data_IF_250874818273
#
_entry.id   IF_250874818273
#
_cell.length_a   1.000
_cell.length_b   1.000
_cell.length_c   1.000
_cell.angle_alpha   90.00
_cell.angle_beta   90.00
_cell.angle_gamma   90.00
#
_symmetry.space_group_name_H-M   'P 1'
#
loop_
_entity.id
_entity.type
_entity.pdbx_description
1 polymer ?
#
# COMPACT_ATOMS: atom_id res chain seq x y z
N UNK A 1 16.67 -9.74 18.17
CA UNK A 1 15.25 -10.22 18.49
C UNK A 1 14.36 -10.33 17.34
N UNK A 2 14.12 -8.79 16.67
CA UNK A 2 13.46 -9.04 15.68
C UNK A 2 13.14 -9.83 14.40
N UNK A 3 14.86 -9.76 13.61
CA UNK A 3 15.19 -10.61 13.07
C UNK A 3 14.92 -11.64 12.71
N UNK A 4 15.57 -12.45 14.24
CA UNK A 4 15.56 -13.84 14.52
C UNK A 4 13.33 -14.60 14.91
N UNK A 5 12.55 -13.35 15.56
CA UNK A 5 11.52 -13.85 15.49
C UNK A 5 10.70 -13.76 13.89
N UNK A 6 11.33 -12.95 12.92
CA UNK A 6 10.65 -12.84 11.48
C UNK A 6 10.87 -13.94 10.98
N UNK A 7 12.51 -14.24 10.38
CA UNK A 7 12.77 -15.68 10.72
C UNK A 7 11.91 -16.54 10.62
N UNK A 8 11.96 -17.08 12.02
CA UNK A 8 10.58 -18.22 12.70
C UNK A 8 9.49 -17.93 12.04
N UNK A 9 9.03 -16.94 12.28
CA UNK A 9 7.61 -16.85 12.22
C UNK A 9 7.31 -16.91 10.35
N UNK A 10 8.50 -16.55 8.93
CA UNK A 10 8.20 -17.42 7.70
C UNK A 10 8.25 -18.54 7.78
N UNK A 11 8.88 -18.95 8.13
CA UNK A 11 9.26 -20.79 8.12
C UNK A 11 8.41 -21.02 8.74
N UNK A 12 7.80 -21.18 9.85
CA UNK A 12 6.55 -21.54 9.96
C UNK A 12 5.42 -21.48 9.19
N UNK A 13 5.40 -19.65 8.57
CA UNK A 13 4.08 -20.08 7.39
C UNK A 13 4.05 -20.59 6.60
N UNK A 14 5.22 -20.55 6.05
CA UNK A 14 5.47 -21.55 4.56
C UNK A 14 5.57 -22.98 4.90
N UNK A 15 5.69 -23.48 6.23
CA UNK A 15 5.66 -25.14 6.74
C UNK A 15 3.81 -25.45 6.25
N UNK A 16 3.40 -23.96 7.35
CA UNK A 16 1.51 -24.46 7.35
C UNK A 16 1.38 -24.13 5.98
N UNK A 17 1.77 -23.49 4.83
CA UNK A 17 1.62 -23.85 3.56
C UNK A 17 1.27 -24.91 2.90
N UNK A 18 1.78 -25.50 3.31
CA UNK A 18 1.82 -27.35 3.19
C UNK A 18 0.38 -27.77 3.06
N UNK A 19 0.25 -27.55 4.13
CA UNK A 19 -1.16 -28.02 4.79
C UNK A 19 -2.57 -27.12 4.54
N UNK A 20 -3.65 -27.34 3.32
CA UNK A 20 -4.47 -26.82 2.29
C UNK A 20 -5.94 -27.17 3.40
N UNK A 21 -5.77 -27.24 4.84
CA UNK A 21 -7.02 -27.58 5.55
C UNK A 21 -6.75 -26.51 6.63
N UNK A 22 -7.67 -26.31 7.53
CA UNK A 22 -7.85 -25.62 8.73
C UNK A 22 -7.59 -26.43 9.82
N UNK A 23 -6.69 -25.82 10.90
CA UNK A 23 -6.71 -24.22 10.84
C UNK A 23 -5.46 -23.19 10.53
N UNK A 24 -4.47 -24.45 10.05
CA UNK A 24 -3.24 -24.23 9.05
C UNK A 24 -3.29 -23.15 8.33
N UNK A 25 -4.43 -23.04 7.45
CA UNK A 25 -4.74 -22.19 6.12
C UNK A 25 -5.47 -20.90 6.62
N UNK A 26 -5.47 -20.52 7.38
CA UNK A 26 -6.03 -19.54 8.19
C UNK A 26 -5.05 -18.41 9.21
N UNK A 27 -4.18 -19.37 8.90
CA UNK A 27 -2.52 -18.23 10.12
C UNK A 27 -1.51 -18.76 9.00
N UNK A 28 -1.56 -18.98 7.66
CA UNK A 28 -0.04 -19.13 7.02
C UNK A 28 0.29 -18.35 6.61
N UNK A 29 -0.52 -17.64 5.98
CA UNK A 29 0.10 -16.23 5.06
C UNK A 29 0.28 -14.87 6.35
N UNK A 30 -0.52 -14.77 7.12
CA UNK A 30 -0.28 -14.23 8.81
C UNK A 30 1.33 -14.23 9.48
N UNK A 31 1.26 -15.72 9.37
CA UNK A 31 2.79 -15.65 10.05
C UNK A 31 3.83 -15.64 9.13
N UNK A 32 3.91 -15.97 8.25
CA UNK A 32 4.47 -15.69 6.98
C UNK A 32 4.82 -14.30 6.75
N UNK A 33 3.74 -13.26 6.64
CA UNK A 33 3.59 -11.98 6.44
C UNK A 33 4.29 -11.02 7.48
N UNK A 34 3.50 -11.54 9.27
CA UNK A 34 4.44 -10.74 9.74
C UNK A 34 5.84 -10.92 9.94
N UNK A 35 6.04 -12.26 9.83
CA UNK A 35 7.33 -12.44 9.54
C UNK A 35 8.04 -11.91 8.75
N UNK A 36 7.77 -11.44 7.60
CA UNK A 36 8.54 -10.68 6.23
C UNK A 36 8.87 -9.17 6.88
N UNK A 37 7.68 -8.76 7.27
CA UNK A 37 7.54 -7.14 7.83
C UNK A 37 8.75 -7.19 8.92
N UNK A 38 8.99 -7.78 9.50
CA UNK A 38 10.02 -7.58 10.79
C UNK A 38 11.08 -7.64 10.26
N UNK A 39 11.52 -9.19 9.21
CA UNK A 39 12.79 -9.18 8.75
C UNK A 39 13.15 -7.51 7.54
N UNK A 40 11.72 -7.48 6.81
CA UNK A 40 11.84 -6.15 6.62
C UNK A 40 12.08 -4.76 6.85
N UNK A 41 11.52 -4.37 8.11
CA UNK A 41 11.73 -3.54 8.76
C UNK A 41 13.19 -3.51 9.21
N UNK A 42 14.02 -4.62 9.84
CA UNK A 42 15.19 -4.57 10.54
C UNK A 42 16.15 -3.96 9.01
N UNK A 43 15.97 -4.58 7.57
CA UNK A 43 16.60 -3.97 6.68
C UNK A 43 16.15 -2.86 6.41
N UNK A 44 15.62 -2.08 6.62
CA UNK A 44 15.18 -0.34 6.32
C UNK A 44 15.84 0.25 7.68
N UNK A 45 15.56 -0.43 8.39
CA UNK A 45 16.74 0.72 9.63
C UNK A 45 17.88 0.18 9.73
N UNK A 46 18.62 -0.98 8.79
CA UNK A 46 19.82 -0.65 8.44
C UNK A 46 20.28 0.17 6.95
N UNK A 47 19.03 0.23 6.65
CA UNK A 47 19.85 1.04 5.03
C UNK A 47 19.59 2.48 5.30
N UNK A 48 18.36 3.04 5.71
CA UNK A 48 18.01 4.11 6.41
C UNK A 48 17.94 4.67 7.78
N UNK A 49 18.34 3.98 8.80
CA UNK A 49 18.57 4.55 10.20
C UNK A 49 16.69 4.44 10.63
N UNK A 50 15.85 4.01 9.67
CA UNK A 50 14.51 4.01 10.09
C UNK A 50 13.85 2.77 10.86
N UNK A 51 13.07 2.73 11.47
CA UNK A 51 11.93 1.40 11.52
C UNK A 51 10.72 1.76 12.11
N UNK A 52 9.82 1.29 11.87
CA UNK A 52 8.17 1.79 11.55
C UNK A 52 7.92 1.08 13.21
N UNK A 53 8.86 0.16 13.62
CA UNK A 53 8.29 -0.87 14.92
C UNK A 53 9.08 0.16 16.09
N UNK A 54 9.95 1.25 15.86
CA UNK A 54 10.70 1.48 16.97
C UNK A 54 9.77 2.43 17.75
N UNK A 55 8.59 2.33 17.54
CA UNK A 55 7.68 3.53 18.58
C UNK A 55 6.31 2.61 18.05
N UNK A 56 6.04 1.95 19.32
CA UNK A 56 4.46 0.84 19.13
C UNK A 56 3.36 1.80 19.10
N UNK A 57 3.53 3.01 19.96
CA UNK A 57 2.31 3.28 19.86
C UNK A 57 1.77 3.92 17.87
N UNK A 58 3.04 4.87 17.85
CA UNK A 58 2.70 5.27 16.08
C UNK A 58 2.68 4.06 15.39
N UNK A 59 2.95 2.76 15.25
CA UNK A 59 2.95 1.96 14.90
C UNK A 59 1.20 1.42 14.87
N UNK A 60 0.88 1.38 16.37
CA UNK A 60 -0.84 1.13 16.16
C UNK A 60 -1.44 1.69 15.72
N UNK A 61 -1.26 3.04 15.96
CA UNK A 61 -2.33 4.34 14.94
C UNK A 61 -2.02 4.33 13.59
N UNK A 62 -0.56 3.70 12.66
CA UNK A 62 -0.45 2.99 11.57
C UNK A 62 -1.27 2.00 10.93
N UNK A 63 -0.95 1.32 11.64
CA UNK A 63 -2.17 -0.29 11.86
C UNK A 63 -3.67 0.57 11.93
N UNK A 64 -3.76 0.80 12.67
CA UNK A 64 -5.66 1.11 12.83
C UNK A 64 -5.94 2.07 11.29
N UNK A 65 -4.52 2.68 11.07
CA UNK A 65 -5.39 3.53 9.67
C UNK A 65 -5.05 2.99 8.64
N UNK A 66 -4.45 1.33 8.79
CA UNK A 66 -4.10 0.76 7.50
C UNK A 66 -4.91 -0.13 7.39
N UNK A 67 -5.62 -0.62 8.26
CA UNK A 67 -6.84 -1.37 7.90
C UNK A 67 -7.93 -0.59 7.41
N UNK A 68 -8.56 0.58 8.61
CA UNK A 68 -9.53 1.57 7.47
C UNK A 68 -8.82 1.98 6.20
N UNK A 69 -8.09 2.47 5.76
CA UNK A 69 -7.40 2.52 4.34
C UNK A 69 -7.81 1.42 3.32
N UNK A 70 -7.33 0.37 3.99
CA UNK A 70 -7.81 -1.08 2.46
C UNK A 70 -8.97 -1.43 2.93
N UNK A 71 -9.84 -1.53 3.92
CA UNK A 71 -11.22 -1.54 3.30
C UNK A 71 -11.65 -0.49 2.66
N UNK A 72 -11.58 0.45 2.68
CA UNK A 72 -12.18 1.57 1.53
C UNK A 72 -11.97 0.88 0.23
N UNK A 73 -10.78 0.51 -0.04
CA UNK A 73 -10.63 -0.27 -1.46
C UNK A 73 -10.97 -1.56 -1.54
N UNK A 74 -11.39 -2.19 -0.09
CA UNK A 74 -12.64 -3.72 -0.34
C UNK A 74 -13.78 -3.45 -0.77
N UNK A 75 -13.88 -1.79 0.06
CA UNK A 75 -15.24 -1.61 -0.55
C UNK A 75 -15.40 -1.20 -2.04
N UNK A 76 -14.75 -0.64 -2.55
CA UNK A 76 -14.57 -0.34 -3.90
C UNK A 76 -14.96 -1.24 -5.15
N UNK A 77 -13.98 -2.29 -4.27
CA UNK A 77 -14.12 -3.87 -4.94
C UNK A 77 -15.21 -3.92 -5.45
N UNK A 78 -16.19 -4.13 -4.33
CA UNK A 78 -17.54 -4.56 -4.45
C UNK A 78 -18.01 -4.17 -5.75
N UNK A 79 -17.46 -3.59 -6.79
CA UNK A 79 -18.16 -2.58 -7.73
C UNK A 79 -17.20 -3.13 -8.93
N UNK A 80 -15.36 -2.97 -8.66
CA UNK A 80 -14.54 -2.87 -9.38
C UNK A 80 -14.41 -4.39 -9.91
N UNK A 81 -14.29 -5.26 -9.12
CA UNK A 81 -14.37 -7.01 -9.17
C UNK A 81 -12.50 -7.02 -9.03
N UNK A 82 -11.76 -6.04 -8.97
CA UNK A 82 -10.40 -6.06 -9.80
C UNK A 82 -9.56 -7.20 -9.08
N UNK A 83 -9.75 -7.70 -7.57
CA UNK A 83 -9.46 -8.55 -6.67
C UNK A 83 -10.63 -9.31 -6.21
N UNK A 84 -10.10 -11.02 -5.94
CA UNK A 84 -10.79 -11.99 -5.81
C UNK A 84 -10.08 -12.99 -4.55
N UNK A 85 -10.72 -13.11 -3.56
CA UNK A 85 -10.15 -14.78 -2.67
C UNK A 85 -11.05 -15.84 -2.78
N UNK A 86 -10.26 -16.22 -3.30
CA UNK A 86 -10.25 -17.83 -3.93
C UNK A 86 -11.12 -19.02 -2.08
N UNK A 87 -10.04 -18.49 -1.33
CA UNK A 87 -10.69 -19.43 -0.60
C UNK A 87 -11.68 -18.44 0.87
N UNK A 88 -12.11 -17.75 0.11
CA UNK A 88 -13.28 -16.55 1.27
C UNK A 88 -14.18 -17.90 1.29
N UNK A 89 -14.80 -18.30 1.07
CA UNK A 89 -15.59 -19.19 0.90
C UNK A 89 -15.59 -20.42 2.29
N UNK A 90 -14.56 -20.60 2.59
CA UNK A 90 -14.63 -21.51 3.71
C UNK A 90 -14.48 -21.14 5.38
N UNK A 91 -14.62 -19.45 5.42
CA UNK A 91 -14.99 -19.09 6.72
C UNK A 91 -16.37 -17.95 6.52
N UNK A 92 -16.80 -17.94 7.75
CA UNK A 92 -18.21 -17.10 8.28
C UNK A 92 -17.80 -15.70 7.60
N UNK A 93 -18.73 -14.77 7.74
CA UNK A 93 -18.48 -13.31 7.65
C UNK A 93 -17.85 -12.42 8.64
N UNK A 94 -18.01 -12.75 9.80
CA UNK A 94 -16.95 -12.28 10.85
C UNK A 94 -15.38 -12.79 11.19
N UNK A 95 -15.39 -13.96 10.85
CA UNK A 95 -14.74 -14.63 11.05
C UNK A 95 -13.26 -13.96 9.70
N UNK A 96 -14.15 -14.15 8.39
CA UNK A 96 -13.17 -13.78 7.61
C UNK A 96 -13.00 -11.77 7.38
N UNK A 97 -13.71 -11.35 8.17
CA UNK A 97 -13.66 -9.92 8.44
C UNK A 97 -12.51 -9.49 9.61
N UNK A 98 -12.47 -10.44 10.83
CA UNK A 98 -11.68 -10.80 11.24
C UNK A 98 -9.83 -10.80 10.87
N UNK A 99 -9.99 -12.00 10.31
CA UNK A 99 -8.71 -12.18 9.69
C UNK A 99 -8.24 -11.91 8.41
N UNK A 100 -9.30 -11.17 7.46
CA UNK A 100 -8.84 -10.03 6.62
C UNK A 100 -8.24 -8.68 7.23
N UNK A 101 -8.72 -7.84 8.47
CA UNK A 101 -8.05 -7.30 9.28
C UNK A 101 -6.82 -7.14 9.88
N UNK A 102 -6.43 -8.29 9.87
CA UNK A 102 -5.20 -8.76 10.44
C UNK A 102 -4.36 -8.76 9.16
N UNK A 103 -4.77 -8.76 8.53
CA UNK A 103 -3.86 -8.70 7.08
C UNK A 103 -3.54 -7.40 6.33
N UNK A 104 -4.76 -6.64 6.61
CA UNK A 104 -5.26 -4.98 6.33
C UNK A 104 -4.49 -4.07 7.27
N UNK A 105 -4.48 -4.20 8.26
CA UNK A 105 -3.33 -3.28 9.25
C UNK A 105 -1.44 -3.69 8.59
N UNK A 106 -1.26 -4.44 7.89
CA UNK A 106 -0.06 -4.24 7.69
C UNK A 106 0.03 -3.72 5.84
N UNK A 107 -0.71 -3.11 5.38
CA UNK A 107 -0.68 -2.80 3.85
C UNK A 107 -0.11 -1.02 4.23
N UNK A 108 -0.26 -0.42 5.09
CA UNK A 108 0.92 0.96 5.19
C UNK A 108 2.13 0.86 5.44
N UNK A 109 2.32 -0.07 6.76
CA UNK A 109 3.22 -0.59 7.22
C UNK A 109 4.77 -0.94 6.21
N UNK A 110 3.93 -1.97 4.96
CA UNK A 110 4.91 -2.34 4.61
C UNK A 110 5.73 -1.07 3.38
N UNK A 111 4.47 -0.61 2.90
CA UNK A 111 4.65 0.51 1.65
C UNK A 111 5.77 1.41 2.65
N UNK A 112 5.67 1.62 3.94
CA UNK A 112 6.41 2.57 4.94
C UNK A 112 7.95 2.17 4.80
N UNK A 113 7.85 0.83 5.26
CA UNK A 113 9.37 0.16 5.59
C UNK A 113 9.88 -0.27 3.54
N UNK A 114 9.12 -0.61 2.73
CA UNK A 114 9.20 -0.64 1.02
C UNK A 114 10.29 0.89 1.01
N UNK A 115 9.83 1.73 1.43
CA UNK A 115 10.08 3.18 0.89
C UNK A 115 11.06 3.57 1.60
N UNK A 116 11.37 3.32 2.88
CA UNK A 116 12.94 3.53 3.81
C UNK A 116 13.66 2.95 3.38
N UNK A 117 13.43 1.69 3.18
CA UNK A 117 14.72 0.57 2.27
C UNK A 117 15.06 1.44 0.31
N UNK A 118 14.48 1.99 -0.20
CA UNK A 118 14.73 2.79 -1.31
C UNK A 118 15.46 3.77 -0.97
N UNK A 119 14.70 4.56 0.03
CA UNK A 119 15.33 5.89 0.66
C UNK A 119 16.94 5.96 0.86
N UNK A 120 16.92 4.42 1.91
CA UNK A 120 18.16 4.38 2.09
C UNK A 120 19.46 3.73 1.61
N UNK A 121 19.25 2.83 0.14
CA UNK A 121 19.77 2.63 -0.82
C UNK A 121 20.37 3.54 -1.66
N UNK A 122 19.23 4.32 -2.17
CA UNK A 122 19.37 5.41 -2.68
C UNK A 122 20.17 6.41 -2.05
N UNK A 123 20.55 7.04 -0.53
CA UNK A 123 20.98 7.53 -0.14
C UNK A 123 20.40 8.84 -0.25
N UNK A 124 18.96 8.93 -0.20
CA UNK A 124 18.48 10.03 -1.07
C UNK A 124 17.68 11.16 -0.06
N UNK A 125 18.65 12.15 0.45
CA UNK A 125 18.51 13.16 1.18
C UNK A 125 16.74 14.03 0.64
N UNK A 126 15.89 13.34 1.24
CA UNK A 126 14.25 13.42 1.17
C UNK A 126 14.12 14.47 1.73
N UNK A 127 13.54 15.75 1.33
CA UNK A 127 12.92 17.20 1.98
C UNK A 127 11.68 17.46 1.28
N UNK A 128 10.67 18.12 2.16
CA UNK A 128 9.61 18.60 1.53
C UNK A 128 9.94 19.77 1.70
N UNK A 129 9.51 20.45 0.30
CA UNK A 129 8.97 22.07 0.30
C UNK A 129 7.78 22.27 1.14
N UNK A 130 8.19 23.43 1.84
CA UNK A 130 7.06 24.02 2.60
C UNK A 130 5.93 24.83 2.32
N UNK A 131 4.87 25.16 1.63
CA UNK A 131 3.98 25.97 1.57
C UNK A 131 2.66 25.67 1.26
N UNK A 132 1.84 26.75 1.03
CA UNK A 132 -0.12 26.22 0.47
C UNK A 132 0.11 26.52 -0.46
N UNK A 133 -1.12 25.53 -1.10
CA UNK A 133 -2.05 26.05 -2.18
C UNK A 133 -3.12 26.67 -2.41
N UNK A 134 -4.09 27.52 -3.45
CA UNK A 134 -4.43 27.92 -3.10
C UNK A 134 -5.68 26.94 -3.05
N UNK A 135 -6.68 27.86 -2.52
CA UNK A 135 -8.17 27.32 -2.22
C UNK A 135 -8.93 26.83 -3.40
N UNK A 136 -8.73 27.53 -4.53
CA UNK A 136 -9.29 27.22 -6.19
C UNK A 136 -8.80 26.26 -6.59
N UNK A 137 -7.07 25.66 -6.26
CA UNK A 137 -6.77 24.53 -6.59
C UNK A 137 -7.36 23.22 -5.95
N UNK A 138 -7.56 23.16 -4.43
CA UNK A 138 -7.44 22.86 -3.65
C UNK A 138 -9.40 21.54 -4.05
N UNK A 139 -10.04 22.78 -4.24
CA UNK A 139 -11.44 22.48 -4.43
C UNK A 139 -11.78 21.72 -5.76
N UNK A 140 -10.69 22.28 -6.91
CA UNK A 140 -10.57 21.87 -8.01
C UNK A 140 -10.21 20.53 -8.14
N UNK A 141 -8.86 20.14 -6.83
CA UNK A 141 -8.60 18.23 -6.68
C UNK A 141 -9.59 17.50 -6.33
N UNK A 142 -9.90 18.00 -5.52
CA UNK A 142 -11.30 17.36 -4.82
C UNK A 142 -12.16 17.08 -5.76
N UNK A 143 -13.02 17.79 -5.82
CA UNK A 143 -13.57 17.66 -7.14
C UNK A 143 -13.38 17.00 -8.09
N UNK A 144 -12.09 17.11 -8.77
CA UNK A 144 -11.65 15.77 -9.36
C UNK A 144 -11.94 14.08 -8.89
N UNK A 145 -11.06 13.99 -7.36
CA UNK A 145 -11.02 12.93 -6.80
C UNK A 145 -12.80 12.32 -6.86
N UNK A 146 -13.72 12.89 -6.24
CA UNK A 146 -15.15 12.86 -6.10
C UNK A 146 -15.64 12.73 -7.39
N UNK A 147 -15.38 13.43 -8.64
CA UNK A 147 -16.25 12.65 -9.68
C UNK A 147 -15.10 11.29 -10.25
N UNK A 148 -14.20 11.19 -10.13
CA UNK A 148 -13.28 9.98 -9.96
C UNK A 148 -13.79 8.72 -10.00
N UNK A 149 -14.05 8.73 -8.16
CA UNK A 149 -14.78 7.68 -7.31
C UNK A 149 -16.20 7.72 -7.90
N UNK A 150 -17.42 8.42 -7.97
CA UNK A 150 -18.52 8.56 -8.85
C UNK A 150 -18.03 7.80 -10.23
N UNK A 151 -17.40 7.53 -11.27
CA UNK A 151 -17.02 6.89 -12.35
C UNK A 151 -16.07 5.78 -12.13
N UNK A 152 -15.48 5.60 -11.23
CA UNK A 152 -15.56 4.23 -10.14
C UNK A 152 -16.47 3.16 -10.06
N UNK A 153 -17.60 4.14 -9.84
CA UNK A 153 -18.73 3.39 -9.26
C UNK A 153 -19.54 3.29 -10.53
N UNK A 154 -19.66 4.05 -11.04
CA UNK A 154 -21.29 4.06 -12.05
C UNK A 154 -19.90 3.50 -13.76
N UNK A 155 -19.26 3.40 -13.96
CA UNK A 155 -18.21 2.74 -15.38
C UNK A 155 -17.35 2.15 -14.76
N UNK A 156 -17.04 1.15 -14.00
CA UNK A 156 -15.83 0.19 -12.98
C UNK A 156 -15.07 -0.50 -14.09
N UNK A 157 -15.68 -1.13 -15.27
CA UNK A 157 -15.17 -1.63 -16.06
C UNK A 157 -13.93 -1.21 -17.28
N UNK A 158 -14.63 0.23 -17.26
CA UNK A 158 -13.74 1.45 -18.24
C UNK A 158 -12.38 2.13 -17.19
N UNK A 159 -13.09 2.18 -15.67
CA UNK A 159 -12.56 3.30 -15.10
C UNK A 159 -11.75 2.64 -13.55
N UNK A 160 -11.64 1.77 -13.97
CA UNK A 160 -11.33 1.18 -12.50
C UNK A 160 -9.90 1.72 -11.90
N UNK A 161 -8.88 1.88 -13.23
CA UNK A 161 -7.63 2.65 -12.75
C UNK A 161 -7.54 3.92 -11.76
N UNK A 162 -9.08 4.14 -12.08
CA UNK A 162 -8.98 5.70 -11.22
C UNK A 162 -8.88 5.82 -9.92
N UNK A 163 -9.40 4.47 -9.28
CA UNK A 163 -9.56 4.02 -8.05
C UNK A 163 -8.17 4.66 -7.06
N UNK A 164 -6.83 4.33 -7.49
CA UNK A 164 -5.64 4.05 -6.84
C UNK A 164 -5.39 5.89 -6.89
N UNK A 165 -5.80 6.53 -7.48
CA UNK A 165 -6.02 8.28 -7.08
C UNK A 165 -6.86 8.78 -6.75
N UNK A 166 -7.65 8.52 -6.31
CA UNK A 166 -8.97 9.18 -5.27
C UNK A 166 -8.49 9.84 -4.23
N UNK A 167 -8.24 8.90 -3.45
CA UNK A 167 -7.79 9.60 -2.40
C UNK A 167 -6.42 10.45 -2.28
N UNK A 168 -5.53 10.38 -2.69
CA UNK A 168 -4.58 11.37 -3.44
C UNK A 168 -5.07 12.62 -3.56
N UNK A 169 -6.26 12.34 -4.73
CA UNK A 169 -6.98 13.93 -4.96
C UNK A 169 -7.68 14.51 -3.88
N UNK A 170 -8.47 14.16 -3.41
CA UNK A 170 -8.95 14.27 -1.85
C UNK A 170 -8.23 14.60 -0.73
N UNK A 171 -7.16 13.92 -0.31
CA UNK A 171 -6.58 14.34 0.64
C UNK A 171 -5.35 15.15 0.91
N UNK A 172 -4.30 14.72 -0.52
CA UNK A 172 -3.41 15.43 -0.13
C UNK A 172 -3.52 17.08 -0.52
N UNK A 173 -4.42 17.69 -0.93
CA UNK A 173 -4.87 18.99 -1.52
C UNK A 173 -5.19 19.63 -0.03
N UNK A 174 -5.81 18.93 0.67
CA UNK A 174 -6.12 19.61 2.09
C UNK A 174 -4.88 19.40 2.89
N UNK A 175 -3.55 18.71 2.84
CA UNK A 175 -2.69 18.33 3.38
C UNK A 175 -1.75 19.65 2.96
N UNK A 176 -1.58 20.27 1.71
CA UNK A 176 -1.54 21.49 1.29
C UNK A 176 -1.87 22.78 1.78
N UNK A 177 -3.13 22.69 1.82
CA UNK A 177 -3.81 23.76 2.23
C UNK A 177 -3.83 24.12 3.53
N UNK A 178 -3.37 22.96 4.35
CA UNK A 178 -3.11 22.97 5.82
C UNK A 178 -1.71 23.08 6.04
N UNK A 179 -0.76 23.19 5.21
CA UNK A 179 0.80 23.51 5.55
C UNK A 179 1.40 22.18 5.78
N UNK A 180 0.73 21.27 5.86
CA UNK A 180 1.70 19.76 6.08
C UNK A 180 2.23 19.48 4.73
N UNK A 181 2.90 18.06 4.90
CA UNK A 181 3.44 17.49 3.80
C UNK A 181 2.74 17.20 2.79
N UNK A 182 2.35 17.50 1.45
CA UNK A 182 1.86 17.13 0.15
C UNK A 182 2.63 16.99 -0.97
N UNK A 183 2.63 15.86 -1.84
CA UNK A 183 3.34 15.89 -2.94
C UNK A 183 2.39 16.31 -4.12
N UNK A 184 1.49 16.86 -4.19
CA UNK A 184 0.55 17.89 -4.85
C UNK A 184 1.89 19.08 -4.81
N UNK A 185 2.15 19.74 -3.18
CA UNK A 185 3.21 20.73 -3.53
C UNK A 185 4.70 20.25 -4.09
N UNK A 186 4.93 19.39 -3.82
CA UNK A 186 6.26 19.13 -4.28
C UNK A 186 6.30 19.02 -5.82
N UNK A 187 4.60 18.29 -6.15
CA UNK A 187 5.14 18.76 -8.08
C UNK A 187 5.10 20.01 -8.68
N UNK A 188 4.20 21.01 -7.94
CA UNK A 188 4.19 22.40 -8.79
C UNK A 188 5.48 23.09 -8.07
N UNK A 189 6.63 22.61 -6.94
CA UNK A 189 8.03 23.22 -6.70
C UNK A 189 8.84 22.67 -7.38
N UNK A 190 8.47 21.79 -8.64
CA UNK A 190 9.60 20.54 -9.49
C UNK A 190 10.33 20.00 -8.52
N UNK A 191 10.06 19.39 -7.14
CA UNK A 191 10.97 18.80 -6.43
C UNK A 191 10.10 17.40 -6.31
N UNK A 192 10.30 16.64 -7.63
CA UNK A 192 9.89 15.25 -7.79
C UNK A 192 10.78 14.12 -6.97
N UNK A 193 11.78 14.24 -6.06
CA UNK A 193 12.89 13.41 -5.68
C UNK A 193 11.56 12.44 -4.79
N UNK A 194 10.68 13.06 -3.61
CA UNK A 194 9.40 12.42 -2.82
C UNK A 194 8.70 11.39 -3.74
N UNK A 195 8.27 11.66 -4.80
CA UNK A 195 7.47 10.66 -5.84
C UNK A 195 8.25 9.85 -6.21
N UNK A 196 9.07 10.02 -6.84
CA UNK A 196 10.16 8.99 -7.34
C UNK A 196 10.50 7.72 -6.25
N UNK A 197 10.95 8.37 -4.80
CA UNK A 197 11.30 7.17 -3.70
C UNK A 197 9.96 6.84 -3.96
N UNK A 198 9.01 7.16 -3.42
CA UNK A 198 7.36 6.55 -3.17
C UNK A 198 7.47 5.90 -4.42
N UNK A 199 7.29 6.04 -5.56
CA UNK A 199 6.71 5.13 -6.68
C UNK A 199 8.01 4.17 -6.65
N UNK A 200 9.12 4.01 -6.72
CA UNK A 200 9.99 2.86 -6.55
C UNK A 200 9.90 1.77 -5.65
N UNK A 201 9.35 2.75 -4.25
CA UNK A 201 9.15 2.02 -3.22
C UNK A 201 7.69 1.29 -3.02
N UNK A 202 6.87 1.99 -3.69
CA UNK A 202 5.54 0.68 -4.14
C UNK A 202 5.99 -0.07 -5.20
N UNK A 203 6.11 -0.29 -6.19
CA UNK A 203 7.12 -1.18 -6.75
C UNK A 203 7.61 -2.64 -6.19
N UNK A 204 8.59 -2.03 -5.65
CA UNK A 204 9.23 -2.80 -4.96
C UNK A 204 8.08 -3.56 -3.88
N UNK A 205 7.47 -3.18 -3.09
CA UNK A 205 6.03 -3.08 -2.33
C UNK A 205 5.64 -4.77 -2.71
N UNK A 206 5.19 -3.53 -3.89
CA UNK A 206 4.18 -4.82 -4.93
C UNK A 206 4.96 -5.79 -5.35
N UNK A 207 5.99 -5.65 -5.60
CA UNK A 207 7.36 -7.22 -6.27
C UNK A 207 6.96 -8.03 -4.58
N UNK A 208 7.49 -7.87 -3.78
CA UNK A 208 7.07 -8.43 -2.30
C UNK A 208 5.66 -8.41 -2.33
N UNK A 209 4.93 -8.16 -2.33
CA UNK A 209 3.19 -8.75 -2.00
C UNK A 209 3.47 -9.86 -3.13
N UNK A 210 3.39 -9.48 -3.83
CA UNK A 210 3.31 -10.83 -5.48
C UNK A 210 4.03 -12.15 -4.77
N UNK A 211 5.48 -11.74 -4.59
CA UNK A 211 6.10 -12.66 -4.23
C UNK A 211 5.50 -13.54 -3.50
N UNK A 212 4.86 -12.80 -2.54
CA UNK A 212 4.49 -13.66 -0.88
C UNK A 212 3.33 -14.30 -1.31
N UNK A 213 2.30 -14.19 -2.15
CA UNK A 213 0.92 -14.46 -3.00
C UNK A 213 1.08 -15.50 -3.70
N UNK A 214 2.69 -16.04 -4.37
CA UNK A 214 2.49 -16.43 -5.10
C UNK A 214 3.10 -17.70 -4.54
N UNK A 215 3.61 -17.68 -2.98
CA UNK A 215 4.19 -18.53 -2.36
C UNK A 215 2.97 -19.49 -1.69
N UNK A 216 2.50 -18.58 -1.15
CA UNK A 216 1.35 -18.32 -0.19
C UNK A 216 -0.24 -17.97 -1.05
N UNK A 217 -1.12 -19.01 -2.01
CA UNK A 217 -1.76 -17.72 -2.75
C UNK A 217 -3.26 -17.70 -1.88
N UNK A 218 -3.66 -16.00 -2.07
CA UNK A 218 -4.82 -15.76 -1.23
C UNK A 218 -5.43 -14.88 -2.12
N UNK A 219 -4.84 -14.31 -3.17
CA UNK A 219 -6.02 -13.60 -4.06
C UNK A 219 -5.86 -13.78 -5.30
N UNK A 220 -6.11 -13.68 -6.02
CA UNK A 220 -6.24 -13.47 -7.72
C UNK A 220 -6.80 -12.18 -8.39
N UNK A 221 -6.10 -12.01 -9.50
CA UNK A 221 -6.95 -10.66 -9.95
C UNK A 221 -7.56 -10.91 -11.22
N UNK A 222 -9.07 -11.39 -11.46
CA UNK A 222 -9.64 -11.69 -12.75
C UNK A 222 -9.46 -10.50 -13.45
N UNK A 223 -9.41 -9.42 -13.12
CA UNK A 223 -9.86 -7.96 -14.12
C UNK A 223 -10.79 -8.16 -14.84
N UNK A 224 -10.93 -6.70 -15.56
CA UNK A 224 -12.26 -6.90 -16.88
C UNK A 224 -11.47 -7.43 -18.14
N UNK A 225 -12.44 -8.05 -18.77
CA UNK A 225 -12.03 -9.15 -19.60
C UNK A 225 -11.30 -8.01 -21.05
N UNK A 226 -11.58 -7.01 -21.50
CA UNK A 226 -10.84 -6.90 -22.30
C UNK A 226 -9.65 -6.12 -21.81
N UNK A 227 -8.91 -6.16 -20.66
CA UNK A 227 -7.49 -5.50 -20.32
C UNK A 227 -7.07 -7.05 -20.81
N UNK A 228 -7.19 -8.02 -20.69
CA UNK A 228 -6.73 -9.29 -21.10
C UNK A 228 -6.17 -9.23 -22.76
N UNK A 229 -6.99 -8.61 -23.72
CA UNK A 229 -6.95 -8.39 -25.13
C UNK A 229 -6.13 -7.35 -25.24
N UNK A 230 -5.31 -6.87 -24.43
CA UNK A 230 -4.03 -5.88 -24.88
C UNK A 230 -2.77 -6.52 -25.11
N UNK A 231 -1.83 -6.37 -25.65
CA UNK A 231 -0.68 -6.83 -26.12
C UNK A 231 0.24 -7.21 -25.06
N UNK A 232 1.20 -7.61 -25.20
CA UNK A 232 2.73 -8.11 -24.40
C UNK A 232 3.47 -6.91 -24.28
N UNK A 233 3.87 -6.61 -23.71
CA UNK A 233 4.43 -6.85 -22.17
C UNK A 233 3.02 -6.79 -21.46
N UNK A 234 2.43 -5.83 -21.56
CA UNK A 234 1.00 -5.79 -20.60
C UNK A 234 0.27 -6.53 -19.76
N UNK A 235 0.13 -7.62 -20.15
CA UNK A 235 -1.03 -8.73 -19.99
C UNK A 235 0.59 -9.68 -19.41
N UNK A 236 1.14 -9.60 -19.52
CA UNK A 236 2.47 -10.65 -18.93
C UNK A 236 2.27 -10.87 -17.38
N UNK A 237 2.38 -11.27 -17.10
CA UNK A 237 2.37 -11.70 -15.39
C UNK A 237 3.42 -12.03 -15.18
N UNK A 238 3.61 -11.41 -13.68
CA UNK A 238 4.64 -11.61 -12.38
C UNK A 238 3.92 -12.36 -11.34
N UNK A 239 3.64 -13.54 -10.98
CA UNK A 239 3.24 -14.56 -10.08
C UNK A 239 1.33 -14.12 -10.58
N UNK A 240 0.18 -13.52 -9.51
CA UNK A 240 -0.86 -13.35 -10.24
C UNK A 240 -1.34 -12.03 -11.15
N UNK A 241 -0.16 -11.01 -10.70
CA UNK A 241 -0.61 -9.68 -10.89
C UNK A 241 -0.09 -9.54 -12.90
N UNK A 242 -0.82 -9.02 -13.42
CA UNK A 242 -0.36 -8.61 -15.34
C UNK A 242 0.79 -7.59 -14.80
N UNK A 243 1.89 -7.61 -15.40
CA UNK A 243 2.80 -6.06 -15.63
C UNK A 243 2.86 -4.71 -15.44
N UNK A 244 1.24 -4.43 -16.46
CA UNK A 244 0.86 -3.27 -16.09
C UNK A 244 -0.05 -3.22 -15.11
N UNK A 245 -0.42 -4.11 -14.02
CA UNK A 245 -1.08 -3.75 -12.55
C UNK A 245 0.26 -2.98 -11.53
N UNK A 246 1.45 -3.81 -11.99
CA UNK A 246 2.39 -2.78 -11.34
C UNK A 246 2.47 -1.42 -10.87
N UNK A 247 1.85 -1.03 -12.00
CA UNK A 247 2.09 0.78 -12.56
C UNK A 247 0.76 1.23 -11.25
N UNK A 248 0.04 0.45 -11.00
CA UNK A 248 -1.19 0.99 -10.19
C UNK A 248 -0.46 1.40 -8.23
N UNK A 249 0.40 0.52 -7.95
CA UNK A 249 1.25 0.93 -6.83
C UNK A 249 1.63 2.26 -6.86
N UNK A 250 2.28 3.27 -8.19
CA UNK A 250 2.06 4.40 -7.65
C UNK A 250 1.14 5.48 -7.44
N UNK A 251 0.34 5.75 -8.14
CA UNK A 251 -0.49 6.10 -7.37
C UNK A 251 -1.41 5.71 -6.22
N UNK A 252 -1.04 4.24 -5.85
CA UNK A 252 -1.58 3.45 -4.53
C UNK A 252 -0.81 4.30 -3.94
N UNK A 253 0.02 4.51 -4.01
CA UNK A 253 1.48 4.96 -2.28
C UNK A 253 1.27 6.43 -2.04
N UNK A 254 0.99 7.26 -3.39
CA UNK A 254 0.57 8.55 -2.75
C UNK A 254 -0.78 9.00 -2.69
N UNK A 255 -1.58 7.89 -2.69
CA UNK A 255 -3.20 7.91 -1.86
C UNK A 255 -2.78 7.59 -0.49
N UNK A 256 -1.77 6.58 0.10
CA UNK A 256 -1.40 6.07 1.54
C UNK A 256 -0.30 7.29 1.76
N UNK A 257 0.24 8.21 1.39
CA UNK A 257 1.02 8.84 2.25
C UNK A 257 0.22 10.16 2.43
N UNK A 258 -0.55 10.67 1.46
CA UNK A 258 -1.80 11.81 1.54
C UNK A 258 -2.62 10.97 2.56
N UNK A 259 -3.12 9.84 2.80
CA UNK A 259 -4.20 9.84 4.08
C UNK A 259 -3.38 9.41 5.08
N UNK A 260 -2.06 9.00 5.46
CA UNK A 260 -1.30 8.99 6.51
C UNK A 260 -0.49 10.47 7.00
N UNK A 261 -0.83 11.45 6.10
CA UNK A 261 -0.80 12.78 6.70
C UNK A 261 -1.36 13.56 7.11
N UNK A 262 -2.75 13.31 6.72
CA UNK A 262 -3.77 13.53 6.73
C UNK A 262 -4.52 13.39 8.28
N UNK A 263 -3.94 12.09 8.65
CA UNK A 263 -3.98 11.47 9.84
C UNK A 263 -3.24 12.66 11.22
N UNK A 264 -2.09 12.66 10.76
CA UNK A 264 -1.06 13.15 10.98
C UNK A 264 -0.39 12.55 11.73
N UNK A 265 -0.29 11.08 11.63
CA UNK A 265 0.61 9.69 12.22
C UNK A 265 1.91 10.08 12.01
N UNK A 266 2.99 10.39 13.35
CA UNK A 266 4.02 10.19 13.33
C UNK A 266 4.75 9.20 13.34
N UNK A 267 4.83 9.05 11.91
CA UNK A 267 5.68 7.76 11.81
C UNK A 267 7.00 8.05 10.97
N UNK A 268 8.37 7.16 11.00
CA UNK A 268 9.42 7.79 10.49
C UNK A 268 9.29 7.01 9.43
N UNK A 269 8.57 7.87 8.55
CA UNK A 269 8.42 7.93 6.89
C UNK A 269 8.61 8.78 5.76
N UNK A 270 10.33 9.22 5.61
CA UNK A 270 10.64 9.83 4.88
C UNK A 270 11.23 11.42 5.12
N UNK A 271 11.23 10.84 6.26
CA UNK A 271 11.77 11.66 7.20
C UNK A 271 13.05 12.36 7.19
N UNK A 272 13.75 13.66 6.39
CA UNK A 272 14.78 14.11 6.52
C UNK A 272 15.20 14.12 8.36
N UNK A 273 16.47 13.64 8.60
CA UNK A 273 16.86 14.32 10.05
C UNK A 273 16.72 15.70 9.64
N UNK A 274 15.85 16.28 10.02
CA UNK A 274 16.29 17.92 9.79
C UNK A 274 17.69 18.19 10.67
N UNK A 275 18.24 18.68 9.60
CA UNK A 275 19.78 19.25 10.26
C UNK A 275 19.36 20.78 10.73
#
# INVERSE_FOLDING_TARGET
MQLILGVILISIGIYLSQYNIRPFIDFNFHLAWFGFLLVSDNIAFRFSGKSIFSNWRNFLSLAFASAFFWWFYEWANIFLKNWFYPTKHLYEQTEWGILSTAAFVTVLPHLAISTNIISGVLKSNIFFVKAKISSQLTILLMSLGLISLALVIYLPIYLFPLIWIVTFLILDPLNAIQGRRSLILQILKKNYKPLIVLGIGAIFAGFWWETINFLIPKWTYPIVPWFWELPAPITTKYAQMPLAGFLGYIPFIYSAFAFVEFLQIKIPWLNSKNK
#
